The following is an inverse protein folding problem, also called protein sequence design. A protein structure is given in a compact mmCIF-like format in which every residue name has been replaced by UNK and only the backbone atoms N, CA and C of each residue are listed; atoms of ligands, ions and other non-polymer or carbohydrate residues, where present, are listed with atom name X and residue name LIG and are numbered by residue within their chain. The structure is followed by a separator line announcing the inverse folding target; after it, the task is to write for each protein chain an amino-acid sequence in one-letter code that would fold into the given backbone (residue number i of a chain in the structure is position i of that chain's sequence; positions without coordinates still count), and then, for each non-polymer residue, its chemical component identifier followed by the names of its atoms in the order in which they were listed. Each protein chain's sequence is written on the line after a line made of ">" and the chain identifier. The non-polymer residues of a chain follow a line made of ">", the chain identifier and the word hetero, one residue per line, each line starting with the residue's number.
data_IF_500443433791
#
_entry.id   IF_500443433791
#
_cell.length_a   1.000
_cell.length_b   1.000
_cell.length_c   1.000
_cell.angle_alpha   90.00
_cell.angle_beta   90.00
_cell.angle_gamma   90.00
#
_symmetry.space_group_name_H-M   'P 1'
#
loop_
_entity.id
_entity.type
_entity.pdbx_description
1 polymer ?
#
# COMPACT_ATOMS: atom_id res chain seq x y z
N UNK A 1 -29.07 28.54 27.59
CA UNK A 1 -29.91 27.19 26.36
C UNK A 1 -28.48 26.90 26.26
N UNK A 2 -28.52 25.36 26.61
CA UNK A 2 -27.14 24.61 26.34
C UNK A 2 -27.06 24.91 24.71
N UNK A 3 -26.14 24.92 24.62
CA UNK A 3 -25.23 24.16 23.02
C UNK A 3 -25.07 22.59 22.95
N UNK A 4 -25.80 22.31 22.47
CA UNK A 4 -25.41 20.98 21.98
C UNK A 4 -24.26 20.64 21.04
N UNK A 5 -23.29 20.99 21.66
CA UNK A 5 -22.09 19.81 21.04
C UNK A 5 -22.28 18.71 20.39
N UNK A 6 -22.90 18.60 18.73
CA UNK A 6 -23.33 17.61 18.25
C UNK A 6 -21.24 17.43 18.30
N UNK A 7 -21.13 15.90 18.80
CA UNK A 7 -20.23 15.59 18.32
C UNK A 7 -20.03 15.24 16.78
N UNK A 8 -19.47 15.53 15.92
CA UNK A 8 -19.03 15.10 14.53
C UNK A 8 -18.32 13.54 14.62
N UNK A 9 -19.23 12.42 14.56
CA UNK A 9 -18.50 11.42 14.36
C UNK A 9 -18.32 11.17 13.45
N UNK A 10 -16.96 11.33 13.05
CA UNK A 10 -16.11 11.65 11.48
C UNK A 10 -17.04 10.11 10.94
N UNK A 11 -17.61 9.94 10.02
CA UNK A 11 -18.61 8.93 9.20
C UNK A 11 -17.58 8.31 8.31
N UNK A 12 -16.93 7.30 8.92
CA UNK A 12 -16.08 6.34 8.07
C UNK A 12 -16.62 5.78 6.98
N UNK A 13 -15.45 5.86 5.87
CA UNK A 13 -15.98 5.29 4.53
C UNK A 13 -15.96 4.01 4.31
N UNK A 14 -16.11 2.83 4.60
CA UNK A 14 -15.39 1.50 4.61
C UNK A 14 -15.42 1.14 2.65
N UNK A 15 -14.13 1.26 2.76
CA UNK A 15 -13.78 0.35 1.25
C UNK A 15 -13.45 -0.81 1.39
N UNK A 16 -13.16 -1.77 2.29
CA UNK A 16 -13.41 -3.08 2.12
C UNK A 16 -13.61 -3.74 3.46
N UNK A 17 -13.97 -4.50 3.75
CA UNK A 17 -14.28 -5.17 5.07
C UNK A 17 -14.17 -6.81 4.48
N UNK A 18 -13.61 -7.61 4.14
CA UNK A 18 -13.57 -8.78 3.78
C UNK A 18 -12.64 -9.57 5.12
N UNK A 19 -13.70 -10.89 4.88
CA UNK A 19 -12.37 -12.17 5.83
C UNK A 19 -11.51 -12.16 5.40
N UNK A 20 -10.34 -12.83 6.31
CA UNK A 20 -9.55 -13.64 5.61
C UNK A 20 -8.88 -14.75 3.91
N UNK A 21 -10.24 -15.09 4.14
CA UNK A 21 -11.01 -15.99 3.43
C UNK A 21 -10.85 -15.71 2.09
N UNK A 22 -11.55 -14.50 2.32
CA UNK A 22 -11.90 -13.14 0.84
C UNK A 22 -10.54 -12.89 0.42
N UNK A 23 -10.02 -12.31 1.51
CA UNK A 23 -8.82 -11.62 1.09
C UNK A 23 -7.42 -12.41 0.34
N UNK A 24 -7.65 -13.82 0.38
CA UNK A 24 -6.41 -14.66 -0.42
C UNK A 24 -7.48 -15.48 -1.29
N UNK A 25 -8.15 -15.31 -1.80
CA UNK A 25 -9.44 -15.93 -2.48
C UNK A 25 -8.92 -16.18 -3.95
N UNK A 26 -8.80 -16.95 -4.00
CA UNK A 26 -8.25 -17.35 -5.62
C UNK A 26 -6.53 -17.48 -6.23
N UNK A 27 -5.50 -17.45 -4.72
CA UNK A 27 -4.04 -17.36 -5.02
C UNK A 27 -4.00 -18.51 -5.19
N UNK A 28 -2.66 -18.50 -6.24
CA UNK A 28 -1.87 -20.21 -6.13
C UNK A 28 -0.56 -20.29 -5.16
N UNK A 29 -0.89 -19.09 -4.12
CA UNK A 29 0.46 -19.12 -3.01
C UNK A 29 0.15 -20.70 -2.64
N UNK A 30 1.66 -21.35 -2.41
CA UNK A 30 1.90 -22.62 -1.53
C UNK A 30 0.98 -21.83 0.05
N UNK A 31 0.77 -23.05 0.55
CA UNK A 31 0.08 -23.34 1.97
C UNK A 31 0.77 -22.11 2.84
N UNK A 32 2.05 -23.19 3.01
CA UNK A 32 3.31 -22.37 3.29
C UNK A 32 3.37 -20.74 3.89
N UNK A 33 2.71 -20.37 2.50
CA UNK A 33 3.13 -18.88 2.33
C UNK A 33 1.84 -18.54 3.22
N UNK A 34 0.57 -18.38 2.83
CA UNK A 34 -0.23 -18.25 2.83
C UNK A 34 -0.64 -18.23 4.65
N UNK A 35 -0.03 -19.46 5.41
CA UNK A 35 0.18 -19.32 6.73
C UNK A 35 0.90 -18.46 7.56
N UNK A 36 1.85 -18.07 6.70
CA UNK A 36 2.35 -17.07 7.31
C UNK A 36 1.94 -15.58 7.17
N UNK A 37 0.82 -15.31 6.75
CA UNK A 37 0.68 -13.64 5.96
C UNK A 37 -0.78 -13.67 7.32
N UNK A 38 -0.45 -12.50 7.89
CA UNK A 38 -1.62 -11.60 8.58
C UNK A 38 -2.52 -10.48 7.80
N UNK A 39 -3.62 -10.14 8.29
CA UNK A 39 -4.24 -9.06 7.63
C UNK A 39 -4.91 -8.17 8.82
N UNK A 40 -4.54 -7.21 8.71
CA UNK A 40 -4.98 -6.10 9.32
C UNK A 40 -6.11 -4.99 8.63
N UNK A 41 -6.98 -4.48 9.45
CA UNK A 41 -8.10 -3.28 8.92
C UNK A 41 -6.75 -1.95 9.51
N UNK A 42 -6.90 -1.15 8.34
CA UNK A 42 -5.87 0.21 7.89
C UNK A 42 -7.25 1.46 8.02
N UNK A 43 -6.54 2.71 8.61
CA UNK A 43 -7.58 3.85 8.41
C UNK A 43 -6.49 4.71 8.14
N UNK A 44 -6.79 5.95 6.82
CA UNK A 44 -6.81 6.36 6.22
C UNK A 44 -7.52 7.48 6.22
N UNK A 45 -7.08 8.90 5.28
CA UNK A 45 -7.81 9.85 4.67
C UNK A 45 -7.46 9.54 3.14
N UNK A 46 -8.60 9.61 2.41
CA UNK A 46 -8.75 9.65 1.23
C UNK A 46 -8.31 10.63 0.51
N UNK A 47 -8.22 11.33 -0.80
CA UNK A 47 -7.75 12.42 -1.41
C UNK A 47 -9.16 12.93 -1.38
N UNK A 48 -10.35 12.54 -1.24
CA UNK A 48 -11.92 13.45 -0.99
C UNK A 48 -11.95 14.06 0.34
N UNK A 49 -10.54 13.82 1.18
CA UNK A 49 -10.41 14.35 2.55
C UNK A 49 -11.18 13.87 3.98
N UNK A 50 -12.04 12.84 3.44
CA UNK A 50 -12.54 11.75 4.46
C UNK A 50 -11.90 10.80 5.33
N UNK A 51 -12.27 10.60 5.75
CA UNK A 51 -12.08 8.70 6.71
C UNK A 51 -12.09 7.87 6.11
N UNK A 52 -11.29 7.20 5.91
CA UNK A 52 -11.67 5.52 4.94
C UNK A 52 -11.23 4.72 6.07
N UNK A 53 -11.71 3.70 6.26
CA UNK A 53 -10.94 1.98 6.36
C UNK A 53 -11.01 1.37 5.25
N UNK A 54 -9.41 0.76 5.23
CA UNK A 54 -9.19 -0.66 4.17
C UNK A 54 -8.73 -1.52 4.85
N UNK A 55 -8.01 -2.37 4.48
CA UNK A 55 -7.19 -3.50 4.38
C UNK A 55 -6.28 -4.51 3.91
N UNK A 56 -5.27 -4.62 4.60
CA UNK A 56 -3.68 -5.04 3.61
C UNK A 56 -3.10 -6.14 4.73
N UNK A 57 -3.08 -7.18 3.38
CA UNK A 57 -2.72 -8.41 3.82
C UNK A 57 -1.04 -8.46 3.77
N UNK A 58 -0.13 -8.63 4.92
CA UNK A 58 1.16 -8.70 4.91
C UNK A 58 1.97 -9.74 5.55
N UNK A 59 2.87 -10.37 5.74
CA UNK A 59 3.35 -11.21 6.43
C UNK A 59 3.40 -10.76 7.83
N UNK A 60 3.18 -11.98 8.98
CA UNK A 60 3.00 -11.83 10.26
C UNK A 60 3.89 -11.25 10.87
N UNK A 61 5.31 -11.53 10.95
CA UNK A 61 6.58 -11.33 10.86
C UNK A 61 6.17 -9.54 10.99
N UNK A 62 5.85 -8.37 9.34
CA UNK A 62 5.80 -7.31 9.60
C UNK A 62 4.52 -6.27 9.79
N UNK A 63 3.65 -7.07 10.67
CA UNK A 63 2.23 -7.00 10.84
C UNK A 63 2.35 -5.59 11.92
N UNK A 64 2.95 -5.04 13.07
CA UNK A 64 3.36 -4.25 13.47
C UNK A 64 3.94 -3.23 13.10
N UNK A 65 5.03 -3.41 11.98
CA UNK A 65 5.64 -2.30 11.56
C UNK A 65 4.68 -1.57 10.70
N UNK A 66 3.70 -2.33 9.77
CA UNK A 66 2.80 -1.83 9.29
C UNK A 66 1.63 -0.90 9.40
N UNK A 67 0.90 -1.89 10.27
CA UNK A 67 0.06 -1.10 10.93
C UNK A 67 0.60 0.54 11.95
N UNK A 68 1.53 0.43 12.77
CA UNK A 68 2.32 1.81 13.33
C UNK A 68 2.95 2.88 11.71
N UNK A 69 3.29 2.22 10.43
CA UNK A 69 3.04 3.54 9.57
C UNK A 69 1.73 3.89 9.05
N UNK A 70 1.22 2.96 8.87
CA UNK A 70 -0.30 3.29 8.64
C UNK A 70 -1.40 4.38 9.92
N UNK A 71 -0.82 4.18 10.89
CA UNK A 71 -1.44 5.14 11.81
C UNK A 71 -0.30 6.11 11.93
N UNK A 72 0.50 5.96 11.32
CA UNK A 72 1.49 7.63 11.32
C UNK A 72 0.82 8.40 10.11
N UNK A 73 0.26 7.73 8.62
CA UNK A 73 -0.05 7.95 7.73
C UNK A 73 -1.50 8.75 8.31
N UNK A 74 -2.24 8.25 8.74
CA UNK A 74 -3.55 8.51 9.62
C UNK A 74 -3.39 9.65 10.06
N UNK A 75 -2.86 9.65 11.03
CA UNK A 75 -2.00 10.99 11.72
C UNK A 75 -1.26 12.17 11.25
N UNK A 76 -0.69 11.92 10.01
CA UNK A 76 -0.03 12.95 9.58
C UNK A 76 -1.23 13.87 8.20
N UNK A 77 -2.58 12.58 8.03
CA UNK A 77 -2.99 13.13 7.01
C UNK A 77 -2.54 12.49 5.75
N UNK A 78 -1.83 11.81 5.35
CA UNK A 78 -1.27 11.99 4.21
C UNK A 78 -2.23 11.02 3.44
N UNK A 79 -2.44 11.78 2.33
CA UNK A 79 -4.09 10.93 1.40
C UNK A 79 -4.00 9.50 1.04
N UNK A 80 -4.39 8.63 0.60
CA UNK A 80 -4.18 7.66 0.43
C UNK A 80 -5.31 7.77 -0.95
N UNK A 81 -5.02 6.65 -1.57
CA UNK A 81 -6.06 6.19 -2.92
C UNK A 81 -7.37 5.62 -2.38
N UNK A 82 -7.18 4.18 -1.99
CA UNK A 82 -7.48 2.99 -1.14
C UNK A 82 -6.65 1.93 -0.65
N UNK A 83 -6.88 1.18 0.01
CA UNK A 83 -6.03 0.29 0.31
C UNK A 83 -7.18 -1.18 0.75
N UNK A 84 -7.20 -1.90 -0.55
CA UNK A 84 -7.90 -2.76 -0.53
C UNK A 84 -7.30 -4.74 -1.13
N UNK A 85 -7.32 -5.55 -0.48
CA UNK A 85 -6.52 -6.94 -0.91
C UNK A 85 -6.76 -7.25 -2.25
N UNK A 86 -5.32 -7.56 -2.56
CA UNK A 86 -5.51 -8.16 -4.22
C UNK A 86 -6.22 -8.87 -4.93
N UNK A 87 -6.83 -9.41 -4.34
CA UNK A 87 -8.21 -10.44 -4.36
C UNK A 87 -9.32 -9.97 -5.03
N UNK A 88 -9.44 -8.58 -4.68
CA UNK A 88 -10.13 -7.80 -5.74
C UNK A 88 -10.07 -7.42 -7.19
N UNK A 89 -8.75 -7.32 -6.95
CA UNK A 89 -7.77 -6.84 -8.36
C UNK A 89 -7.95 -8.39 -9.09
N UNK A 90 -8.73 -9.54 -8.98
CA UNK A 90 -8.30 -11.02 -9.45
C UNK A 90 -6.81 -11.14 -9.59
N UNK A 91 -6.03 -11.06 -8.55
CA UNK A 91 -4.27 -10.70 -8.73
C UNK A 91 -3.77 -10.02 -10.16
N UNK A 92 -4.29 -9.27 -10.75
CA UNK A 92 -3.57 -8.53 -11.15
C UNK A 92 -2.82 -7.31 -11.23
N UNK A 93 -1.83 -7.05 -10.98
CA UNK A 93 -1.07 -6.03 -10.01
C UNK A 93 -1.19 -4.75 -11.09
N UNK A 94 -1.24 -4.94 -12.31
CA UNK A 94 -1.63 -3.48 -13.09
C UNK A 94 -3.15 -3.10 -13.22
N UNK A 95 -4.03 -3.91 -12.81
CA UNK A 95 -5.23 -3.37 -12.18
C UNK A 95 -5.74 -2.58 -11.12
N UNK A 96 -4.69 -3.43 -10.22
CA UNK A 96 -4.95 -2.92 -8.63
C UNK A 96 -3.61 -1.28 -8.64
N UNK A 97 -2.74 -1.34 -9.90
CA UNK A 97 -2.22 0.21 -9.61
C UNK A 97 -2.51 1.13 -10.06
N UNK A 98 -3.48 0.67 -11.56
CA UNK A 98 -4.41 2.04 -12.31
C UNK A 98 -5.12 2.26 -11.70
N UNK A 99 -5.69 1.51 -10.69
CA UNK A 99 -7.04 1.72 -9.31
C UNK A 99 -6.20 2.74 -8.44
N UNK A 100 -4.77 3.06 -8.39
CA UNK A 100 -4.08 3.65 -7.43
C UNK A 100 -4.34 2.95 -5.94
N UNK A 101 -4.27 2.01 -5.68
CA UNK A 101 -4.48 0.83 -4.78
C UNK A 101 -2.60 0.81 -4.05
N UNK A 102 -2.77 1.27 -2.64
CA UNK A 102 -2.34 0.58 -1.74
C UNK A 102 -2.42 -0.77 -1.59
N UNK A 103 -0.81 -1.56 -1.29
CA UNK A 103 -1.16 -3.09 -1.37
C UNK A 103 -0.04 -3.74 -0.84
N UNK A 104 -0.19 -4.98 -0.23
CA UNK A 104 0.85 -5.68 0.35
C UNK A 104 0.92 -6.97 -0.58
N UNK A 105 -0.09 -7.74 -0.09
CA UNK A 105 0.57 -9.08 -0.37
C UNK A 105 -0.26 -9.74 -1.82
N UNK A 106 1.01 -10.03 -2.66
CA UNK A 106 0.49 -10.45 -3.82
C UNK A 106 1.39 -11.50 -5.09
N UNK A 107 1.03 -12.82 -4.77
CA UNK A 107 1.56 -13.95 -4.98
C UNK A 107 2.08 -13.41 -6.74
N UNK A 108 3.12 -13.59 -7.15
CA UNK A 108 3.75 -13.13 -8.91
C UNK A 108 5.10 -13.40 -8.20
N UNK A 109 5.62 -13.05 -10.10
CA UNK A 109 7.30 -12.76 -10.25
C UNK A 109 7.03 -11.17 -10.16
N UNK A 110 8.62 -10.62 -10.05
CA UNK A 110 9.17 -9.10 -10.18
C UNK A 110 8.73 -9.21 -12.20
N UNK A 111 7.93 -8.30 -12.24
CA UNK A 111 7.72 -7.86 -14.12
C UNK A 111 9.24 -8.32 -14.94
N UNK A 112 9.27 -8.82 -15.77
CA UNK A 112 10.36 -9.28 -17.07
C UNK A 112 10.91 -10.01 -16.47
N UNK A 113 11.24 -10.64 -15.03
CA UNK A 113 12.15 -11.76 -14.15
C UNK A 113 11.13 -13.14 -14.42
N UNK A 114 11.72 -14.18 -13.74
CA UNK A 114 11.13 -15.24 -12.86
C UNK A 114 11.49 -15.31 -11.59
N UNK A 115 11.59 -14.47 -10.95
CA UNK A 115 12.12 -14.48 -9.45
C UNK A 115 10.71 -13.70 -8.64
N UNK A 116 10.60 -14.53 -7.96
CA UNK A 116 9.29 -14.43 -6.90
C UNK A 116 9.93 -13.09 -6.58
N UNK A 117 8.41 -11.82 -6.13
CA UNK A 117 8.41 -11.00 -5.63
C UNK A 117 8.75 -10.74 -4.22
N UNK A 118 9.09 -9.71 -3.09
CA UNK A 118 8.86 -9.56 -1.98
C UNK A 118 7.17 -9.47 -1.69
N UNK A 119 6.63 -9.06 -2.54
CA UNK A 119 4.65 -8.94 -2.39
C UNK A 119 4.10 -10.83 -2.33
N UNK A 120 4.98 -11.66 -3.25
CA UNK A 120 4.55 -12.69 -2.75
C UNK A 120 5.04 -13.56 -1.70
N UNK A 121 5.78 -12.69 -0.99
CA UNK A 121 5.61 -13.32 0.75
C UNK A 121 4.92 -12.29 1.43
N UNK A 122 4.58 -11.63 1.21
CA UNK A 122 3.72 -10.30 2.26
C UNK A 122 4.76 -9.51 2.90
N UNK A 123 5.82 -9.43 2.30
CA UNK A 123 7.52 -8.78 2.82
C UNK A 123 7.50 -7.48 1.75
N UNK A 124 6.48 -7.11 1.01
CA UNK A 124 6.39 -5.63 0.50
C UNK A 124 5.22 -4.58 0.46
N UNK A 125 5.24 -3.25 0.48
CA UNK A 125 4.16 -2.62 0.84
C UNK A 125 4.44 -1.53 -0.35
N UNK A 126 3.32 -1.41 -1.37
CA UNK A 126 3.13 -0.50 -2.48
C UNK A 126 2.37 0.82 -2.03
N UNK A 127 2.50 2.37 -1.89
CA UNK A 127 1.96 2.82 -1.58
C UNK A 127 1.39 3.97 -2.74
N UNK A 128 0.28 4.31 -3.24
CA UNK A 128 -0.21 5.55 -3.97
C UNK A 128 0.60 5.12 -5.57
N UNK A 129 0.14 4.34 -6.16
CA UNK A 129 0.59 3.78 -7.23
C UNK A 129 0.93 5.43 -8.38
N UNK A 130 -0.64 5.60 -8.27
CA UNK A 130 -0.30 7.08 -9.20
C UNK A 130 0.51 8.18 -9.17
N UNK A 131 0.81 8.72 -8.02
CA UNK A 131 1.58 9.12 -7.25
C UNK A 131 2.87 9.52 -7.24
N UNK A 132 3.01 7.71 -6.42
CA UNK A 132 4.34 7.27 -6.63
C UNK A 132 4.80 6.12 -7.65
N UNK A 133 5.09 6.79 -9.09
CA UNK A 133 4.87 5.48 -10.07
C UNK A 133 6.21 4.66 -9.94
N UNK A 134 6.73 3.49 -10.77
CA UNK A 134 7.75 2.94 -11.21
C UNK A 134 7.94 3.65 -12.30
N UNK A 135 9.23 4.07 -12.10
CA UNK A 135 9.80 4.31 -13.44
C UNK A 135 10.93 3.49 -13.95
N UNK A 136 10.88 3.16 -14.99
CA UNK A 136 11.47 1.93 -15.89
C UNK A 136 12.81 2.92 -16.27
N UNK A 137 13.64 2.09 -17.23
CA UNK A 137 14.87 2.78 -17.53
C UNK A 137 13.99 3.21 -19.45
N UNK A 138 14.34 4.06 -20.02
CA UNK A 138 14.21 4.61 -20.93
C UNK A 138 12.99 5.75 -20.68
N UNK A 139 12.82 5.94 -19.23
CA UNK A 139 11.04 6.70 -18.98
C UNK A 139 10.02 6.12 -19.12
N UNK A 140 10.31 4.75 -19.26
CA UNK A 140 8.65 3.90 -18.90
C UNK A 140 7.90 4.13 -17.66
N UNK A 141 6.67 5.05 -17.69
CA UNK A 141 6.33 4.68 -15.85
C UNK A 141 4.93 4.16 -16.13
N UNK A 142 4.55 3.18 -15.04
CA UNK A 142 3.52 2.40 -14.86
C UNK A 142 3.25 2.80 -13.44
N UNK A 143 1.86 2.69 -13.04
CA UNK A 143 0.65 2.63 -13.92
C UNK A 143 0.79 3.82 -15.37
N UNK A 144 -0.26 3.71 -16.35
CA UNK A 144 -0.30 4.77 -17.16
C UNK A 144 -1.29 5.44 -16.54
N UNK A 145 -0.78 6.83 -16.99
CA UNK A 145 -1.00 8.18 -16.64
C UNK A 145 -0.63 8.61 -15.08
N UNK A 146 0.36 7.76 -14.63
CA UNK A 146 0.79 8.05 -13.24
C UNK A 146 1.63 9.24 -13.32
N UNK A 147 2.05 9.87 -12.77
CA UNK A 147 2.92 11.35 -12.07
C UNK A 147 3.61 11.25 -11.07
N UNK A 148 5.31 11.12 -10.86
CA UNK A 148 5.63 11.63 -9.89
C UNK A 148 5.60 12.89 -9.29
N UNK A 149 5.53 14.01 -8.55
CA UNK A 149 4.99 14.99 -8.52
C UNK A 149 6.02 15.14 -6.97
N UNK A 150 7.01 15.13 -6.32
CA UNK A 150 7.08 15.00 -4.84
C UNK A 150 6.99 16.72 -4.33
N UNK A 151 6.11 16.84 -3.17
CA UNK A 151 5.53 17.60 -2.67
C UNK A 151 4.23 18.12 -3.08
N UNK A 152 3.86 17.27 -3.71
CA UNK A 152 2.09 17.37 -3.95
C UNK A 152 1.57 15.93 -2.80
N UNK A 153 0.46 16.51 -2.93
CA UNK A 153 -0.25 15.19 -1.90
C UNK A 153 -0.45 14.07 -2.18
N UNK A 154 0.11 13.34 -1.25
CA UNK A 154 0.04 11.64 -1.92
C UNK A 154 1.29 11.48 -2.36
N UNK A 155 2.31 12.33 -2.63
CA UNK A 155 3.32 11.95 -3.24
C UNK A 155 4.52 11.84 -1.92
N UNK A 156 5.82 10.78 -2.26
CA UNK A 156 6.56 10.67 -1.61
C UNK A 156 7.58 11.26 -1.81
N UNK A 157 8.80 11.37 -1.01
CA UNK A 157 10.32 11.92 -1.17
C UNK A 157 11.18 11.29 -0.19
N UNK A 158 12.27 11.22 -0.58
CA UNK A 158 13.50 10.52 0.23
C UNK A 158 12.92 10.93 1.69
N UNK A 159 12.96 12.24 1.84
CA UNK A 159 12.75 13.17 2.86
C UNK A 159 11.31 13.03 3.48
N UNK A 160 10.49 12.30 3.17
CA UNK A 160 8.83 12.82 3.32
C UNK A 160 9.01 11.41 4.77
N UNK A 161 8.22 11.92 5.87
CA UNK A 161 8.21 11.05 7.52
C UNK A 161 7.45 9.73 6.96
N UNK A 162 6.49 9.40 5.57
CA UNK A 162 6.31 8.04 5.84
C UNK A 162 7.37 7.04 5.35
N UNK A 163 8.29 7.78 4.09
CA UNK A 163 9.20 6.96 3.74
C UNK A 163 10.39 6.81 4.92
N UNK A 164 10.87 7.91 5.72
CA UNK A 164 11.81 7.56 7.04
C UNK A 164 10.90 6.70 8.14
N UNK A 165 9.89 6.89 8.61
CA UNK A 165 9.23 5.85 9.22
C UNK A 165 9.30 4.24 8.93
N UNK A 166 9.21 3.89 6.79
CA UNK A 166 10.08 2.51 6.94
C UNK A 166 11.25 2.29 7.01
N UNK A 167 12.31 3.27 6.76
CA UNK A 167 13.58 3.13 6.56
C UNK A 167 14.19 3.09 8.11
N UNK A 168 13.61 3.45 8.71
CA UNK A 168 13.68 3.78 10.41
C UNK A 168 13.73 2.26 11.10
N UNK A 169 12.37 1.88 10.68
CA UNK A 169 12.39 0.00 10.91
C UNK A 169 13.21 -1.34 10.04
N UNK A 170 13.99 -0.58 8.96
CA UNK A 170 14.62 -1.39 8.39
C UNK A 170 14.74 -1.73 7.16
N UNK A 171 13.26 -1.39 6.60
CA UNK A 171 12.83 -1.23 5.24
C UNK A 171 13.44 -0.61 4.08
N UNK A 172 13.47 -1.14 2.84
CA UNK A 172 14.14 -0.68 1.41
C UNK A 172 13.10 0.40 0.76
N UNK A 173 13.19 1.34 0.58
CA UNK A 173 12.50 2.19 -0.44
C UNK A 173 13.07 1.82 -1.82
N UNK A 174 12.42 1.65 -2.69
CA UNK A 174 12.49 1.37 -4.14
C UNK A 174 12.52 2.50 -4.72
N UNK A 175 12.33 3.37 -4.38
CA UNK A 175 12.92 4.61 -5.00
C UNK A 175 14.70 4.95 -4.78
N UNK A 176 15.12 4.49 -4.13
CA UNK A 176 16.50 4.29 -3.67
C UNK A 176 17.23 3.42 -4.38
N UNK A 177 16.68 2.12 -5.32
CA UNK A 177 17.27 1.81 -6.28
C UNK A 177 17.95 2.73 -7.29
N UNK A 178 19.10 1.82 -8.13
CA UNK A 178 19.57 2.39 -9.24
C UNK A 178 18.15 2.23 -10.17
N UNK A 179 18.13 1.18 -11.10
CA UNK A 179 16.98 1.30 -12.17
C UNK A 179 15.76 -0.63 -11.25
N UNK A 180 14.69 -0.35 -11.98
CA UNK A 180 13.80 1.11 -12.13
C UNK A 180 13.77 1.83 -11.24
N UNK A 181 13.46 3.15 -10.79
CA UNK A 181 13.07 3.45 -9.75
C UNK A 181 11.90 3.43 -9.23
N UNK A 182 11.68 2.71 -8.21
CA UNK A 182 10.31 2.30 -7.81
C UNK A 182 9.59 2.72 -6.86
N UNK A 183 8.67 4.32 -6.64
CA UNK A 183 8.40 5.24 -5.67
C UNK A 183 7.71 4.79 -4.75
N UNK A 184 6.90 3.89 -5.39
CA UNK A 184 5.62 3.79 -4.52
C UNK A 184 6.11 2.47 -3.63
N UNK A 185 7.46 1.68 -3.70
CA UNK A 185 7.15 0.08 -3.17
C UNK A 185 8.35 0.33 -2.59
N UNK A 186 8.37 -0.45 -1.13
CA UNK A 186 8.51 -0.85 0.10
C UNK A 186 8.94 -2.29 -0.01
N UNK A 187 10.15 -2.77 0.66
CA UNK A 187 10.41 -4.35 1.18
C UNK A 187 11.02 -4.37 2.21
N UNK A 188 10.94 -5.66 2.80
CA UNK A 188 11.34 -5.89 3.97
C UNK A 188 12.21 -7.08 4.48
N UNK A 189 13.44 -7.80 3.81
CA UNK A 189 13.67 -8.80 3.27
C UNK A 189 13.76 -10.27 4.33
#
# INVERSE_FOLDING_TARGET
>A
MMETVMSDIDEIIIDSALSFAEAIAGTTAPEQIIDSLSFIDVFYYSFDGKRHQGQIVVNSELEDDVFAIFMLIEKIKFPLGRVIPIAEFQWDDHQSMAANNSSGFNFRVIEGTTKLSLHSLGRAVDINPLQNPVIYPQGIIAPEGAVYKPGQAGTMSGDHPVVQAFLERGWHWGGNFAQPKDYHHFEKP
#
